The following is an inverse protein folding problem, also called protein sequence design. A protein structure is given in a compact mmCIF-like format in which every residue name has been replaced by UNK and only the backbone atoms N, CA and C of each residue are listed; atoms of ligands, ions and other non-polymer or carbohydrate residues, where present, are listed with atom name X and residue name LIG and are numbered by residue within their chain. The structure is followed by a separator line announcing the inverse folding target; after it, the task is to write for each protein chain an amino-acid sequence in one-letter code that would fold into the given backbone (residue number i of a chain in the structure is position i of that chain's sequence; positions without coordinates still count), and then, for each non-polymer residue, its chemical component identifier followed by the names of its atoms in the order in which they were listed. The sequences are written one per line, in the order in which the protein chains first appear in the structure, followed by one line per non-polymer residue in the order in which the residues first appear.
data_IF_414707475658
#
_entry.id   IF_414707475658
#
_cell.length_a   1.000
_cell.length_b   1.000
_cell.length_c   1.000
_cell.angle_alpha   90.00
_cell.angle_beta   90.00
_cell.angle_gamma   90.00
#
_symmetry.space_group_name_H-M   'P 1'
#
loop_
_entity.id
_entity.type
_entity.pdbx_description
1 polymer ?
#
# COMPACT_ATOMS: atom_id res chain seq x y z
N UNK A 1 -75.27 27.30 -17.97
CA UNK A 1 -73.98 26.64 -18.66
C UNK A 1 -72.38 27.09 -17.79
N UNK A 2 -72.26 26.20 -17.01
CA UNK A 2 -71.27 26.69 -15.92
C UNK A 2 -70.18 27.43 -16.17
N UNK A 3 -69.25 28.11 -16.56
CA UNK A 3 -67.71 28.14 -16.33
C UNK A 3 -66.79 27.07 -15.63
N UNK A 4 -66.09 26.08 -15.90
CA UNK A 4 -65.04 25.81 -14.89
C UNK A 4 -63.62 26.12 -15.52
N UNK A 5 -62.57 27.05 -15.48
CA UNK A 5 -61.48 27.38 -15.67
C UNK A 5 -60.08 26.19 -14.74
N UNK A 6 -59.59 25.52 -15.47
CA UNK A 6 -58.77 25.05 -14.77
C UNK A 6 -57.17 24.93 -15.57
N UNK A 7 -56.63 26.57 -15.11
CA UNK A 7 -55.55 26.51 -15.05
C UNK A 7 -54.57 26.29 -14.33
N UNK A 8 -54.06 24.78 -15.28
CA UNK A 8 -52.95 23.61 -14.31
C UNK A 8 -51.83 24.05 -14.49
N UNK A 9 -51.35 25.15 -13.45
CA UNK A 9 -49.65 25.11 -13.35
C UNK A 9 -49.19 23.75 -12.88
N UNK A 10 -48.19 23.21 -13.87
CA UNK A 10 -47.41 22.37 -13.94
C UNK A 10 -45.94 22.92 -13.65
N UNK A 11 -46.04 22.68 -12.29
CA UNK A 11 -44.77 22.81 -11.95
C UNK A 11 -43.58 21.75 -11.95
N UNK A 12 -43.06 22.01 -12.85
CA UNK A 12 -41.95 21.36 -13.42
C UNK A 12 -40.66 21.06 -12.39
N UNK A 13 -40.81 20.20 -11.13
CA UNK A 13 -39.71 20.30 -10.07
C UNK A 13 -38.32 19.51 -10.87
N UNK A 14 -37.84 20.47 -11.62
CA UNK A 14 -36.45 20.37 -12.13
C UNK A 14 -35.53 19.99 -10.86
N UNK A 15 -35.60 18.42 -10.48
CA UNK A 15 -34.74 17.93 -9.47
C UNK A 15 -32.99 17.82 -10.53
N UNK A 16 -32.48 19.25 -10.05
CA UNK A 16 -30.94 19.53 -10.38
C UNK A 16 -30.41 18.21 -9.54
N UNK A 17 -30.19 17.43 -10.03
CA UNK A 17 -28.56 16.90 -9.23
C UNK A 17 -27.24 17.42 -10.10
N UNK A 18 -26.96 18.54 -9.24
CA UNK A 18 -25.57 18.88 -9.56
C UNK A 18 -24.88 18.08 -8.76
N UNK A 19 -24.36 17.34 -9.52
CA UNK A 19 -23.17 16.30 -9.52
C UNK A 19 -21.84 17.57 -9.74
N UNK A 20 -21.55 17.72 -8.23
CA UNK A 20 -20.41 18.53 -8.16
C UNK A 20 -19.23 17.71 -8.94
N UNK A 21 -18.71 18.43 -10.05
CA UNK A 21 -17.67 17.39 -10.63
C UNK A 21 -16.50 18.28 -9.93
N UNK A 22 -15.52 16.63 -9.73
CA UNK A 22 -14.58 17.37 -9.37
C UNK A 22 -13.81 17.69 -10.47
N UNK A 23 -12.83 18.90 -9.99
CA UNK A 23 -11.94 19.41 -10.70
C UNK A 23 -11.61 18.67 -11.78
N UNK A 24 -11.44 19.29 -13.07
CA UNK A 24 -11.37 18.20 -14.63
C UNK A 24 -10.08 17.96 -15.09
N UNK A 25 -9.33 18.39 -13.84
CA UNK A 25 -7.66 17.74 -14.08
C UNK A 25 -7.04 16.74 -13.01
N UNK A 26 -7.89 15.91 -12.03
CA UNK A 26 -7.31 14.76 -11.67
C UNK A 26 -6.58 13.87 -12.36
N UNK A 27 -5.53 13.30 -12.10
CA UNK A 27 -4.82 12.39 -13.25
C UNK A 27 -5.34 10.83 -12.99
N UNK A 28 -5.90 10.06 -14.17
CA UNK A 28 -5.54 8.65 -14.22
C UNK A 28 -4.28 7.72 -13.09
N UNK A 29 -3.71 8.48 -13.31
CA UNK A 29 -2.70 7.85 -12.58
C UNK A 29 -2.12 8.24 -11.32
N UNK A 30 -2.34 7.48 -9.98
CA UNK A 30 -2.61 8.47 -8.79
C UNK A 30 -0.95 9.48 -8.60
N UNK A 31 -1.63 10.34 -8.49
CA UNK A 31 -0.58 12.01 -8.17
C UNK A 31 -0.81 11.69 -6.24
N UNK A 32 0.91 11.28 -5.92
CA UNK A 32 0.80 11.79 -4.55
C UNK A 32 1.42 12.95 -4.19
N UNK A 33 2.09 13.81 -3.07
CA UNK A 33 2.79 14.81 -2.54
C UNK A 33 2.88 14.49 -1.03
N UNK A 34 4.05 14.47 -0.75
CA UNK A 34 4.60 14.21 0.57
C UNK A 34 4.02 15.44 1.31
N UNK A 35 3.58 15.08 2.97
CA UNK A 35 3.01 15.78 3.86
C UNK A 35 4.16 15.80 5.23
N UNK A 36 4.00 14.66 5.84
CA UNK A 36 4.51 14.54 6.57
C UNK A 36 5.12 13.06 7.43
N UNK A 37 6.33 13.31 8.24
CA UNK A 37 6.93 12.46 9.21
C UNK A 37 6.80 12.41 10.53
N UNK A 38 6.51 11.50 11.34
CA UNK A 38 6.21 11.40 12.72
C UNK A 38 6.95 10.49 13.51
N UNK A 39 7.66 10.06 14.13
CA UNK A 39 7.98 9.14 15.18
C UNK A 39 7.09 9.01 16.61
N UNK A 40 6.30 8.00 16.88
CA UNK A 40 5.71 8.10 17.77
C UNK A 40 6.24 6.58 18.74
N UNK A 41 6.60 7.09 19.83
CA UNK A 41 7.02 5.96 20.96
C UNK A 41 6.16 6.00 21.88
N UNK A 42 5.97 4.30 22.08
CA UNK A 42 4.90 3.40 22.65
C UNK A 42 5.34 2.90 23.84
N UNK A 43 4.53 2.27 24.87
CA UNK A 43 4.92 1.14 25.81
C UNK A 43 5.33 -0.12 25.02
N UNK A 44 4.30 -0.54 24.08
CA UNK A 44 4.55 -1.64 22.85
C UNK A 44 5.80 -1.01 21.87
N UNK A 45 4.81 -1.41 20.66
CA UNK A 45 5.37 -1.29 19.22
C UNK A 45 5.62 0.24 19.13
N UNK A 46 6.79 0.86 18.56
CA UNK A 46 6.67 1.98 18.23
C UNK A 46 5.96 2.48 17.08
N UNK A 47 5.83 3.61 16.62
CA UNK A 47 5.64 3.71 15.31
C UNK A 47 5.89 4.88 14.36
N UNK A 48 6.41 4.79 13.20
CA UNK A 48 6.80 5.68 12.82
C UNK A 48 5.64 6.07 11.61
N UNK A 49 4.87 7.08 11.63
CA UNK A 49 4.45 7.50 10.70
C UNK A 49 4.69 8.36 9.48
N UNK A 50 4.04 8.05 7.99
CA UNK A 50 4.33 9.17 6.92
C UNK A 50 3.09 9.07 6.76
N UNK A 51 3.01 10.99 6.40
CA UNK A 51 1.79 11.13 5.48
C UNK A 51 2.02 11.87 4.21
N UNK A 52 0.88 11.64 3.32
CA UNK A 52 1.11 11.53 1.92
C UNK A 52 -0.36 12.74 1.71
N UNK A 53 -0.68 13.53 0.87
CA UNK A 53 -1.77 13.93 -0.05
C UNK A 53 -2.21 12.97 -1.27
N UNK A 54 -3.00 12.20 -1.43
CA UNK A 54 -3.25 11.80 -3.20
C UNK A 54 -4.53 13.09 -3.69
N UNK A 55 -4.10 12.15 -5.49
CA UNK A 55 -5.27 13.02 -6.14
C UNK A 55 -5.44 11.39 -7.04
N UNK A 56 -6.54 11.27 -7.40
CA UNK A 56 -7.04 10.13 -8.54
C UNK A 56 -8.55 10.56 -9.15
N UNK A 57 -7.77 9.96 -10.55
CA UNK A 57 -9.24 10.47 -11.08
C UNK A 57 -11.07 9.29 -11.19
N UNK A 58 -10.10 8.08 -10.80
CA UNK A 58 -11.25 7.31 -11.04
C UNK A 58 -11.75 6.56 -9.97
N UNK A 59 -10.64 7.23 -8.91
CA UNK A 59 -10.83 6.92 -7.11
C UNK A 59 -10.74 5.03 -6.99
N UNK A 60 -10.05 4.83 -7.85
CA UNK A 60 -9.89 3.41 -7.92
C UNK A 60 -8.34 2.59 -6.58
N UNK A 61 -8.47 3.57 -5.94
CA UNK A 61 -7.36 3.71 -5.00
C UNK A 61 -7.62 2.72 -3.62
N UNK A 62 -6.73 1.56 -3.17
CA UNK A 62 -7.52 0.99 -2.03
C UNK A 62 -7.60 -0.71 -2.63
N UNK A 63 -6.69 -1.48 -1.41
CA UNK A 63 -7.02 -2.93 -1.59
C UNK A 63 -8.49 -3.29 -0.68
N UNK A 64 -9.47 -3.91 -0.36
CA UNK A 64 -9.92 -5.02 0.69
C UNK A 64 -9.37 -6.20 1.08
N UNK A 65 -9.37 -6.61 2.30
CA UNK A 65 -9.26 -7.84 3.01
C UNK A 65 -9.35 -8.87 2.16
N UNK A 66 -10.19 -8.89 1.13
CA UNK A 66 -10.92 -9.95 0.19
C UNK A 66 -10.26 -9.75 -1.34
N UNK A 67 -8.81 -8.92 -1.23
CA UNK A 67 -8.94 -8.71 -2.75
C UNK A 67 -7.16 -9.84 -2.92
N UNK A 68 -7.46 -10.70 -2.23
CA UNK A 68 -6.34 -11.85 -2.43
C UNK A 68 -6.06 -12.50 -4.05
N UNK A 69 -7.29 -12.77 -4.52
CA UNK A 69 -7.12 -13.31 -6.09
C UNK A 69 -6.42 -12.85 -7.23
N UNK A 70 -5.48 -13.45 -7.87
CA UNK A 70 -5.24 -12.67 -9.20
C UNK A 70 -5.68 -11.46 -9.67
N UNK A 71 -4.90 -9.79 -9.81
CA UNK A 71 -3.55 -10.21 -9.79
C UNK A 71 -3.05 -9.42 -8.24
N UNK A 72 -3.69 -9.95 -7.36
CA UNK A 72 -3.68 -9.25 -5.83
C UNK A 72 -3.49 -10.59 -4.18
N UNK A 73 -2.54 -11.66 -5.10
CA UNK A 73 -2.69 -12.86 -4.70
C UNK A 73 -1.16 -12.19 -3.72
N UNK A 74 -0.97 -12.89 -2.66
CA UNK A 74 0.30 -12.64 -1.59
C UNK A 74 1.42 -13.54 -2.74
N UNK A 75 1.28 -14.32 -3.05
CA UNK A 75 2.81 -14.96 -3.88
C UNK A 75 2.30 -16.04 -4.76
N UNK A 76 3.46 -16.52 -5.80
CA UNK A 76 3.56 -16.92 -6.80
C UNK A 76 3.98 -18.38 -6.24
N UNK A 77 3.05 -19.08 -6.44
CA UNK A 77 4.02 -20.60 -5.61
C UNK A 77 4.83 -21.23 -7.53
N UNK A 78 6.17 -21.28 -6.93
CA UNK A 78 6.72 -21.86 -8.07
C UNK A 78 6.62 -23.45 -8.55
N UNK A 79 6.32 -23.65 -9.75
CA UNK A 79 6.17 -24.83 -10.50
C UNK A 79 7.24 -25.48 -11.25
N UNK A 80 7.88 -26.77 -11.35
CA UNK A 80 8.60 -27.82 -12.14
C UNK A 80 7.88 -27.70 -13.92
N UNK A 81 8.89 -27.87 -14.28
CA UNK A 81 8.12 -28.16 -16.06
C UNK A 81 6.95 -29.18 -16.06
N UNK A 82 6.39 -30.22 -15.20
CA UNK A 82 5.42 -30.61 -14.97
C UNK A 82 4.42 -30.39 -14.11
N UNK A 83 4.54 -29.05 -13.76
CA UNK A 83 3.59 -28.26 -12.67
C UNK A 83 3.41 -28.71 -11.74
N UNK A 84 4.49 -29.67 -10.93
CA UNK A 84 4.36 -29.92 -9.53
C UNK A 84 4.81 -28.88 -9.36
N UNK A 85 4.57 -28.82 -7.21
CA UNK A 85 5.12 -27.67 -6.34
C UNK A 85 7.00 -27.70 -6.14
N UNK A 86 7.51 -26.47 -5.99
CA UNK A 86 9.07 -26.85 -6.16
C UNK A 86 9.22 -27.25 -4.49
N UNK A 87 9.44 -28.32 -4.11
CA UNK A 87 9.60 -28.42 -2.68
C UNK A 87 11.35 -27.80 -2.15
N UNK A 88 11.69 -27.64 -0.89
CA UNK A 88 13.28 -27.29 -0.50
C UNK A 88 13.86 -28.50 -0.76
N UNK A 89 13.39 -29.90 -0.95
CA UNK A 89 14.27 -30.81 -1.20
C UNK A 89 14.43 -30.71 -2.91
N UNK A 90 13.10 -30.59 -3.42
CA UNK A 90 13.44 -30.77 -5.07
C UNK A 90 14.03 -29.57 -5.71
N UNK A 91 14.28 -28.43 -5.13
CA UNK A 91 14.92 -27.06 -5.81
C UNK A 91 15.64 -27.73 -6.87
N UNK A 92 15.67 -26.78 -7.77
CA UNK A 92 16.82 -26.39 -8.63
C UNK A 92 18.43 -25.51 -8.22
N UNK A 93 19.12 -25.59 -8.55
CA UNK A 93 20.21 -24.94 -8.42
C UNK A 93 20.24 -23.79 -8.02
N UNK A 94 19.07 -22.68 -8.69
CA UNK A 94 19.75 -21.53 -8.90
C UNK A 94 18.40 -21.13 -7.89
N UNK A 95 17.82 -21.85 -7.36
CA UNK A 95 16.60 -21.61 -6.03
C UNK A 95 17.36 -20.98 -5.09
N UNK A 96 17.14 -20.16 -4.11
CA UNK A 96 17.50 -19.09 -3.21
C UNK A 96 17.80 -20.09 -1.42
N UNK A 97 18.86 -20.16 -0.65
CA UNK A 97 18.81 -20.48 0.66
C UNK A 97 17.70 -20.48 1.09
N UNK A 98 17.82 -21.41 2.15
CA UNK A 98 16.32 -20.90 3.02
C UNK A 98 16.14 -19.57 3.65
N UNK A 99 15.00 -18.89 3.66
CA UNK A 99 14.71 -17.76 4.31
C UNK A 99 13.14 -17.48 3.97
N UNK A 100 12.53 -17.14 5.14
CA UNK A 100 11.05 -16.83 5.46
C UNK A 100 10.15 -16.05 4.15
N UNK A 101 11.17 -15.41 3.27
CA UNK A 101 10.84 -14.67 2.09
C UNK A 101 10.24 -15.46 0.56
N UNK A 102 11.25 -16.84 0.27
CA UNK A 102 11.40 -16.99 -0.51
C UNK A 102 10.78 -18.67 -0.39
N UNK A 103 10.52 -18.98 0.64
CA UNK A 103 10.23 -20.62 1.44
C UNK A 103 8.96 -20.38 2.19
N UNK A 104 7.65 -21.35 1.53
CA UNK A 104 6.78 -21.33 2.59
C UNK A 104 6.94 -22.63 3.30
N UNK A 105 6.45 -22.50 4.28
CA UNK A 105 6.62 -24.03 5.58
C UNK A 105 5.01 -24.37 5.66
N UNK A 106 4.39 -25.68 5.47
CA UNK A 106 3.31 -26.08 5.13
C UNK A 106 1.96 -25.25 5.12
N UNK A 107 2.23 -24.55 3.56
CA UNK A 107 1.42 -23.77 2.95
C UNK A 107 0.13 -24.54 2.65
N UNK A 108 -0.89 -23.15 2.79
CA UNK A 108 -2.50 -23.81 2.03
C UNK A 108 -2.21 -23.86 0.80
N UNK A 109 -2.20 -24.42 -0.64
CA UNK A 109 -2.63 -24.74 -1.96
C UNK A 109 -3.82 -25.02 -2.11
N UNK A 110 -4.82 -24.24 -3.19
CA UNK A 110 -5.73 -25.14 -3.67
C UNK A 110 -6.63 -25.19 -2.36
N UNK A 111 -6.93 -24.76 -1.30
CA UNK A 111 -7.31 -24.41 -0.32
C UNK A 111 -7.27 -25.86 0.63
N UNK A 112 -5.71 -26.30 0.56
CA UNK A 112 -5.60 -27.57 1.15
C UNK A 112 -4.05 -27.12 2.13
N UNK A 113 -3.57 -28.16 3.34
CA UNK A 113 -2.27 -27.88 3.38
C UNK A 113 -1.41 -28.51 2.91
N UNK A 114 0.09 -28.00 2.22
CA UNK A 114 0.61 -29.19 1.09
C UNK A 114 2.15 -29.52 2.82
N UNK A 115 2.12 -30.56 3.53
CA UNK A 115 3.26 -30.67 4.50
C UNK A 115 4.57 -30.58 4.10
N UNK A 116 4.83 -29.43 3.28
CA UNK A 116 6.25 -29.26 3.10
C UNK A 116 6.75 -27.74 3.20
N UNK A 117 8.08 -27.43 2.77
CA UNK A 117 8.75 -26.33 2.53
C UNK A 117 8.71 -25.76 0.84
N UNK A 118 7.60 -24.72 0.54
CA UNK A 118 7.60 -24.26 -1.14
C UNK A 118 7.99 -23.44 -1.08
N UNK A 119 8.74 -23.32 -2.44
CA UNK A 119 9.37 -22.50 -3.25
C UNK A 119 8.16 -21.21 -3.74
N UNK A 120 8.76 -19.90 -3.04
CA UNK A 120 7.67 -19.18 -3.67
C UNK A 120 8.74 -17.82 -4.01
N UNK A 121 7.70 -16.96 -4.61
CA UNK A 121 7.80 -15.84 -5.54
C UNK A 121 6.81 -14.50 -4.57
N UNK A 122 7.52 -13.82 -3.64
CA UNK A 122 6.43 -12.60 -3.40
C UNK A 122 5.76 -11.96 -4.95
N UNK A 123 4.54 -11.98 -4.29
CA UNK A 123 3.66 -10.41 -5.36
C UNK A 123 3.92 -9.31 -5.04
N UNK A 124 4.21 -8.29 -5.86
CA UNK A 124 4.48 -6.65 -5.59
C UNK A 124 2.90 -6.23 -5.17
N UNK A 125 2.19 -6.82 -6.07
CA UNK A 125 0.19 -6.26 -6.27
C UNK A 125 0.36 -6.90 -5.04
N UNK A 126 0.35 -7.22 -4.28
CA UNK A 126 -0.32 -7.78 -2.66
C UNK A 126 -0.33 -6.37 -2.61
N UNK A 127 0.45 -5.46 -2.45
CA UNK A 127 0.59 -4.15 -1.60
C UNK A 127 0.14 -3.44 -2.50
N UNK A 128 -0.78 -1.51 -2.41
CA UNK A 128 -0.95 -0.77 -2.18
C UNK A 128 -0.69 0.64 -1.64
N UNK A 129 0.72 0.57 -1.27
CA UNK A 129 1.60 1.14 -0.61
C UNK A 129 2.56 0.62 -0.29
N UNK A 130 3.93 1.35 -1.11
CA UNK A 130 5.43 1.02 -1.29
C UNK A 130 6.40 2.20 -0.88
N UNK A 131 7.36 1.53 -0.11
CA UNK A 131 8.15 1.96 0.74
C UNK A 131 9.50 1.58 0.72
N UNK A 132 10.25 2.62 0.91
CA UNK A 132 12.00 2.59 0.70
C UNK A 132 12.86 3.39 1.51
N UNK A 133 13.73 2.79 2.50
CA UNK A 133 14.21 3.40 3.69
C UNK A 133 15.33 3.60 2.99
N UNK A 134 16.24 4.74 3.66
CA UNK A 134 17.72 5.30 3.22
C UNK A 134 17.93 5.67 4.47
N UNK A 135 19.26 5.08 4.74
CA UNK A 135 20.38 5.34 5.88
C UNK A 135 21.41 6.46 5.29
N UNK A 136 21.61 7.56 5.59
CA UNK A 136 22.96 8.54 5.35
C UNK A 136 23.80 8.20 6.37
N UNK A 137 24.99 7.47 5.80
CA UNK A 137 26.49 7.35 6.23
C UNK A 137 27.68 7.87 5.58
N UNK A 138 28.49 8.53 6.12
CA UNK A 138 29.49 9.15 5.30
C UNK A 138 29.05 10.28 4.26
N UNK A 139 27.73 11.03 4.60
CA UNK A 139 27.21 12.07 3.49
C UNK A 139 26.90 11.16 2.46
N UNK A 140 26.43 9.71 2.30
CA UNK A 140 25.75 9.24 1.67
C UNK A 140 24.32 8.50 2.34
N UNK A 141 23.55 8.26 0.55
CA UNK A 141 22.23 7.19 1.32
C UNK A 141 22.63 5.76 0.50
N UNK A 142 22.50 4.77 0.97
CA UNK A 142 22.28 3.56 1.16
C UNK A 142 20.85 2.96 1.54
N UNK A 143 20.45 2.65 0.97
CA UNK A 143 18.87 1.64 0.82
C UNK A 143 19.06 0.63 1.94
N UNK A 144 18.74 1.20 3.15
CA UNK A 144 18.06 -0.15 4.48
C UNK A 144 16.88 -0.97 3.73
N UNK A 145 17.60 -2.40 3.22
CA UNK A 145 16.50 -3.24 2.50
C UNK A 145 16.04 -4.50 3.69
N UNK A 146 14.75 -4.03 3.98
CA UNK A 146 14.09 -5.30 5.10
C UNK A 146 14.20 -6.18 4.41
N UNK A 147 14.07 -6.67 3.55
CA UNK A 147 14.55 -8.14 2.75
C UNK A 147 15.26 -8.30 2.98
N UNK A 148 16.89 -8.13 3.36
CA UNK A 148 17.99 -8.58 3.73
C UNK A 148 17.63 -9.32 4.91
N UNK A 149 18.85 -10.20 5.32
CA UNK A 149 19.33 -10.83 6.85
C UNK A 149 19.25 -9.73 7.32
N UNK A 150 18.88 -9.75 8.97
CA UNK A 150 18.25 -10.73 9.49
C UNK A 150 16.81 -10.49 9.49
N UNK A 151 16.03 -9.94 8.66
CA UNK A 151 14.84 -9.21 8.79
C UNK A 151 13.69 -9.58 7.73
N UNK A 152 13.82 -9.79 7.09
CA UNK A 152 12.72 -10.97 5.86
C UNK A 152 11.53 -10.27 6.38
N UNK A 153 11.17 -9.13 5.98
CA UNK A 153 9.96 -8.81 6.56
C UNK A 153 10.17 -7.33 5.15
N UNK A 154 9.28 -6.48 5.05
CA UNK A 154 8.73 -5.39 4.51
C UNK A 154 7.66 -4.04 5.31
N UNK A 155 7.62 -3.13 4.94
CA UNK A 155 6.68 -1.94 5.11
C UNK A 155 5.80 -1.93 4.08
N UNK A 156 5.99 -2.31 3.40
CA UNK A 156 4.82 -2.48 1.98
C UNK A 156 3.66 -2.76 3.07
N UNK A 157 2.35 -1.61 2.47
CA UNK A 157 1.12 -2.36 2.86
C UNK A 157 -0.45 -2.41 2.06
N UNK A 158 -1.00 -2.22 2.49
CA UNK A 158 -2.58 -1.97 2.46
C UNK A 158 -3.39 -0.89 2.69
N UNK A 159 -3.31 0.05 2.33
CA UNK A 159 -4.75 0.95 2.90
C UNK A 159 -6.34 0.59 2.03
N UNK A 160 -6.70 0.55 3.16
CA UNK A 160 -8.27 0.20 2.33
C UNK A 160 -8.98 1.04 1.03
N UNK A 161 -9.62 0.30 0.46
CA UNK A 161 -10.49 1.01 -0.70
C UNK A 161 -11.28 2.17 -0.41
N UNK A 162 -10.85 3.30 -0.83
CA UNK A 162 -11.32 4.96 -0.38
C UNK A 162 -12.83 4.36 -1.10
N UNK A 163 -12.70 4.13 -2.51
CA UNK A 163 -14.83 4.35 -2.65
C UNK A 163 -14.94 2.76 -2.23
N UNK A 164 -16.16 2.44 -2.30
CA UNK A 164 -17.02 1.00 -2.24
C UNK A 164 -17.63 1.02 -3.83
N UNK A 165 -17.92 2.02 -4.14
CA UNK A 165 -18.61 1.80 -5.36
C UNK A 165 -18.46 1.44 -6.36
N UNK A 166 -19.18 1.22 -7.03
CA UNK A 166 -18.34 0.52 -8.52
C UNK A 166 -18.25 1.51 -9.60
N UNK A 167 -19.09 3.00 -9.27
CA UNK A 167 -19.26 4.10 -10.39
C UNK A 167 -17.96 4.85 -9.28
N UNK A 168 -17.13 4.88 -10.70
CA UNK A 168 -15.93 5.84 -10.41
C UNK A 168 -15.71 7.14 -9.78
N UNK A 169 -15.21 7.84 -9.15
CA UNK A 169 -15.47 9.64 -9.10
C UNK A 169 -14.03 9.95 -8.54
N UNK A 170 -13.65 11.09 -9.15
CA UNK A 170 -12.25 11.51 -8.41
C UNK A 170 -12.37 12.01 -7.01
N UNK A 171 -11.31 11.37 -6.60
CA UNK A 171 -11.12 11.90 -5.12
C UNK A 171 -9.91 12.32 -4.69
N UNK A 172 -9.14 13.30 -4.16
CA UNK A 172 -8.67 13.53 -3.03
C UNK A 172 -8.45 13.01 -1.43
N UNK A 173 -7.20 13.21 -0.76
CA UNK A 173 -7.57 13.82 0.17
C UNK A 173 -6.12 13.17 0.98
N UNK A 174 -5.42 12.51 2.51
CA UNK A 174 -4.68 12.47 3.15
C UNK A 174 -4.35 10.79 3.25
N UNK A 175 -3.51 10.22 3.25
CA UNK A 175 -3.14 8.85 3.66
C UNK A 175 -1.87 9.17 5.43
N UNK A 176 -2.85 8.63 6.32
CA UNK A 176 -1.43 8.54 7.22
C UNK A 176 -1.45 6.73 7.32
N UNK A 177 0.03 6.37 7.18
CA UNK A 177 0.54 5.00 7.31
C UNK A 177 1.24 4.85 8.41
N UNK A 178 0.63 4.50 9.52
CA UNK A 178 1.71 4.44 10.60
C UNK A 178 2.53 2.60 10.21
N UNK A 179 3.86 2.56 10.60
CA UNK A 179 4.72 1.34 10.68
C UNK A 179 4.96 0.92 12.15
N UNK A 180 4.31 -0.18 12.67
CA UNK A 180 4.58 -0.89 14.14
C UNK A 180 5.79 -1.72 13.69
N UNK A 181 7.26 -1.10 15.08
CA UNK A 181 8.17 -1.57 15.08
C UNK A 181 8.67 -1.58 16.60
N UNK A 182 9.09 -2.53 17.08
CA UNK A 182 10.32 -2.18 18.57
C UNK A 182 11.55 -2.05 17.90
N UNK A 183 11.55 -1.93 16.63
CA UNK A 183 13.17 -2.08 16.41
C UNK A 183 13.58 -0.71 15.66
N UNK A 184 12.84 0.55 15.85
CA UNK A 184 13.31 1.91 15.04
C UNK A 184 14.32 2.75 15.52
N UNK A 185 14.14 2.74 17.17
CA UNK A 185 15.49 3.28 17.36
C UNK A 185 16.57 2.32 17.79
N UNK A 186 16.57 1.19 17.69
CA UNK A 186 17.84 0.31 17.81
C UNK A 186 18.42 0.26 16.37
N UNK A 187 18.02 0.42 15.35
CA UNK A 187 17.95 0.13 13.82
C UNK A 187 18.46 1.69 13.31
N UNK A 188 18.18 2.36 13.68
CA UNK A 188 18.24 4.16 12.77
C UNK A 188 18.98 4.94 13.94
N UNK A 189 19.10 4.75 15.74
CA UNK A 189 19.74 5.15 16.49
C UNK A 189 19.72 6.74 16.17
N UNK A 190 21.04 7.65 16.15
CA UNK A 190 21.30 8.89 15.58
C UNK A 190 21.77 8.79 14.04
N UNK A 191 21.26 8.30 12.92
CA UNK A 191 21.49 7.91 11.77
C UNK A 191 20.14 9.23 11.15
N UNK A 192 20.62 9.67 9.72
CA UNK A 192 19.97 10.56 9.60
C UNK A 192 19.21 9.58 8.24
N UNK A 193 17.92 9.38 8.22
CA UNK A 193 16.98 8.49 7.37
C UNK A 193 16.32 9.57 6.07
N UNK A 194 16.15 8.68 5.81
CA UNK A 194 14.77 9.55 4.58
C UNK A 194 14.31 8.25 3.77
N UNK A 195 12.52 8.41 4.06
CA UNK A 195 11.99 7.24 2.93
C UNK A 195 11.30 7.88 2.17
N UNK A 196 11.45 7.08 0.90
CA UNK A 196 10.24 7.43 -0.69
C UNK A 196 9.52 6.59 -0.52
N UNK A 197 8.28 6.94 -0.70
CA UNK A 197 6.81 6.58 -1.15
C UNK A 197 6.68 6.53 -2.42
N UNK A 198 5.22 5.69 -2.69
CA UNK A 198 4.76 5.57 -3.83
C UNK A 198 3.27 4.85 -3.05
N UNK A 199 2.07 4.54 -3.93
CA UNK A 199 1.28 4.21 -4.01
C UNK A 199 0.43 3.68 -5.77
N UNK A 200 -0.29 2.71 -5.26
CA UNK A 200 -0.36 1.58 -6.77
C UNK A 200 -2.62 2.07 -6.37
N UNK A 201 -3.14 2.22 -7.83
CA UNK A 201 -4.00 1.74 -7.74
C UNK A 201 -4.84 0.66 -8.44
N UNK A 202 -6.51 -0.20 -8.46
CA UNK A 202 -6.23 -1.48 -8.70
C UNK A 202 -6.06 -1.69 -10.16
N UNK A 203 -6.27 -0.53 -11.25
CA UNK A 203 -5.32 -0.94 -12.39
C UNK A 203 -4.10 -1.32 -12.58
N UNK A 204 -2.99 -1.31 -11.22
CA UNK A 204 -1.97 -1.27 -11.26
C UNK A 204 -1.06 -0.42 -11.61
N UNK A 205 -1.55 1.19 -11.65
CA UNK A 205 -1.08 2.04 -12.18
C UNK A 205 0.03 2.63 -10.94
N UNK A 206 1.09 2.97 -11.19
CA UNK A 206 1.78 3.28 -9.96
C UNK A 206 2.13 4.98 -10.08
N UNK A 207 2.11 5.78 -8.65
CA UNK A 207 2.34 6.68 -8.67
C UNK A 207 3.68 7.18 -9.01
N UNK A 208 3.62 8.73 -8.99
CA UNK A 208 4.82 9.30 -8.66
C UNK A 208 5.27 9.13 -7.30
N UNK A 209 7.22 9.15 -7.34
CA UNK A 209 7.47 8.60 -5.90
C UNK A 209 7.96 9.81 -5.13
N UNK A 210 7.76 10.10 -3.79
CA UNK A 210 7.63 11.38 -2.81
C UNK A 210 8.43 11.19 -2.23
N UNK A 211 9.96 11.34 -1.14
CA UNK A 211 10.60 11.68 -0.19
C UNK A 211 10.68 12.45 0.83
N UNK A 212 10.55 11.76 2.03
CA UNK A 212 10.89 12.49 3.09
C UNK A 212 11.66 13.28 3.18
N UNK A 213 11.63 14.82 4.29
CA UNK A 213 13.03 15.31 4.22
C UNK A 213 14.15 14.24 5.01
N UNK A 214 15.32 14.91 4.81
CA UNK A 214 16.27 14.06 5.86
C UNK A 214 15.73 14.36 6.94
N UNK A 215 15.85 13.63 8.19
CA UNK A 215 15.44 13.64 9.21
C UNK A 215 16.13 12.38 10.23
N UNK A 216 16.23 12.49 11.67
CA UNK A 216 16.54 11.77 12.88
C UNK A 216 15.44 11.27 13.44
N UNK A 217 15.79 10.37 14.33
CA UNK A 217 14.18 10.50 14.39
C UNK A 217 13.66 10.68 15.41
N UNK A 218 14.67 11.41 16.24
CA UNK A 218 14.47 12.56 17.63
C UNK A 218 14.27 13.85 16.85
N UNK A 219 14.38 13.97 15.58
CA UNK A 219 13.59 15.76 14.97
C UNK A 219 12.28 15.41 14.88
N UNK A 220 12.06 14.09 14.45
CA UNK A 220 10.54 13.83 14.44
C UNK A 220 9.84 13.09 15.50
N UNK A 221 10.13 12.58 16.68
CA UNK A 221 9.42 12.87 18.04
C UNK A 221 8.22 13.47 18.42
N UNK A 222 7.36 12.51 18.38
CA UNK A 222 5.90 13.52 18.46
C UNK A 222 6.28 13.77 20.29
N UNK A 223 5.65 15.16 20.57
CA UNK A 223 5.69 15.29 22.25
C UNK A 223 5.18 14.43 23.00
N UNK A 224 5.37 13.83 23.93
CA UNK A 224 4.71 13.41 25.55
C UNK A 224 3.72 14.02 25.91
N UNK A 225 2.62 13.56 25.13
CA UNK A 225 1.52 14.08 25.91
C UNK A 225 1.13 13.58 27.41
#
# INVERSE_FOLDING_TARGET
MRLKSYLGIFFLLILATACINPPDNFPSVPKIVFESIEYAPTSGADSLIIGIDFQDAEGDLGLSATDDDPPFQDVDFQRNSTGELITYSTRPSEAPSYNPIDWLVDPIVNNQVVKDTIWVKQNPNQFNIFLKFFIKRNGQFKEFKWQDPPFYTTFNGRFPRILTSEVGQAVEGNISYGMLSSGWESIFRTDTIRIDVSIQDRALNRSNEVSSPEVTLKQITRPSN
#
